data_IF_385251602611
#
_entry.id   IF_385251602611
#
_cell.length_a   1.000
_cell.length_b   1.000
_cell.length_c   1.000
_cell.angle_alpha   90.00
_cell.angle_beta   90.00
_cell.angle_gamma   90.00
#
_symmetry.space_group_name_H-M   'P 1'
#
loop_
_entity.id
_entity.type
_entity.pdbx_description
1 polymer ?
#
# COMPACT_ATOMS: atom_id res chain seq x y z
N UNK A 1 -36.50 34.46 5.04
CA UNK A 1 -36.01 35.24 6.18
C UNK A 1 -35.01 33.18 6.15
N UNK A 2 -33.35 34.14 6.86
CA UNK A 2 -32.67 32.25 7.36
C UNK A 2 -32.97 32.17 8.45
N UNK A 3 -33.59 30.38 8.69
CA UNK A 3 -33.67 30.33 9.99
C UNK A 3 -32.28 29.46 10.74
N UNK A 4 -31.92 30.33 11.62
CA UNK A 4 -30.54 29.46 12.25
C UNK A 4 -31.04 28.92 13.73
N UNK A 5 -30.26 27.36 13.40
CA UNK A 5 -30.52 26.50 14.29
C UNK A 5 -29.14 26.60 15.00
N UNK A 6 -28.95 26.57 16.54
CA UNK A 6 -27.54 26.30 17.09
C UNK A 6 -27.94 25.12 17.86
N UNK A 7 -27.33 24.09 17.29
CA UNK A 7 -27.25 22.84 17.77
C UNK A 7 -26.00 22.03 18.58
N UNK A 8 -25.29 21.88 20.00
CA UNK A 8 -23.98 21.22 20.26
C UNK A 8 -23.34 22.47 19.58
N UNK A 9 -22.99 23.76 19.83
CA UNK A 9 -22.18 24.61 19.57
C UNK A 9 -21.60 24.69 18.34
N UNK A 10 -23.04 24.57 17.18
CA UNK A 10 -22.36 24.00 15.34
C UNK A 10 -23.75 25.07 14.93
N UNK A 11 -22.95 25.98 13.99
CA UNK A 11 -24.47 26.85 13.69
C UNK A 11 -24.48 26.40 12.49
N UNK A 12 -26.14 25.83 12.08
CA UNK A 12 -26.32 25.48 10.88
C UNK A 12 -27.56 26.87 10.14
N UNK A 13 -27.00 27.09 9.22
CA UNK A 13 -27.84 27.95 8.77
C UNK A 13 -28.70 27.40 7.52
N UNK A 14 -29.83 27.64 6.98
CA UNK A 14 -30.81 26.95 6.67
C UNK A 14 -31.12 27.89 5.03
N UNK A 15 -31.21 27.92 4.39
CA UNK A 15 -32.23 28.94 3.40
C UNK A 15 -32.54 28.42 2.12
N UNK A 16 -34.62 29.06 2.04
CA UNK A 16 -34.94 28.86 0.74
C UNK A 16 -35.02 29.75 -0.32
N UNK A 17 -34.07 29.72 -1.22
CA UNK A 17 -33.62 30.40 -2.51
C UNK A 17 -34.07 30.18 -3.91
N UNK A 18 -33.95 30.46 -4.84
CA UNK A 18 -34.10 30.67 -6.24
C UNK A 18 -33.02 30.23 -6.62
N UNK A 19 -32.63 29.66 -7.92
CA UNK A 19 -31.62 29.40 -8.85
C UNK A 19 -30.93 30.44 -8.80
N UNK A 20 -31.43 31.59 -8.75
CA UNK A 20 -30.55 33.14 -9.16
C UNK A 20 -29.49 32.99 -7.81
N UNK A 21 -29.89 32.91 -6.47
CA UNK A 21 -28.90 32.67 -5.50
C UNK A 21 -28.11 31.84 -5.65
N UNK A 22 -28.60 30.74 -5.85
CA UNK A 22 -27.85 29.18 -6.38
C UNK A 22 -26.62 30.07 -7.03
N UNK A 23 -26.74 30.49 -8.12
CA UNK A 23 -25.77 30.92 -9.33
C UNK A 23 -24.56 32.20 -7.89
N UNK A 24 -25.22 33.38 -7.66
CA UNK A 24 -24.47 33.73 -6.85
C UNK A 24 -23.54 33.11 -5.45
N UNK A 25 -24.10 32.19 -4.97
CA UNK A 25 -23.20 31.02 -4.01
C UNK A 25 -21.78 30.51 -4.57
N UNK A 26 -22.77 29.78 -5.92
CA UNK A 26 -21.54 29.01 -6.63
C UNK A 26 -20.23 30.41 -7.77
N UNK A 27 -20.84 31.18 -7.67
CA UNK A 27 -19.63 32.37 -8.57
C UNK A 27 -18.81 33.04 -7.51
N UNK A 28 -19.28 33.19 -6.21
CA UNK A 28 -18.73 33.06 -4.87
C UNK A 28 -17.43 32.64 -3.74
N UNK A 29 -17.96 31.07 -4.09
CA UNK A 29 -17.11 30.07 -3.49
C UNK A 29 -16.10 29.23 -4.30
N UNK A 30 -16.41 29.16 -6.04
CA UNK A 30 -15.66 28.17 -6.58
C UNK A 30 -14.51 29.66 -7.40
N UNK A 31 -13.26 29.17 -6.08
CA UNK A 31 -12.12 30.12 -5.60
C UNK A 31 -11.57 29.00 -5.04
N UNK A 32 -9.67 30.19 -4.94
CA UNK A 32 -9.17 29.25 -4.34
C UNK A 32 -9.64 28.65 -3.10
N UNK A 33 -10.31 28.54 -2.37
CA UNK A 33 -10.94 27.94 -1.10
C UNK A 33 -11.95 26.94 -1.12
N UNK A 34 -12.65 26.87 -2.47
CA UNK A 34 -13.00 25.52 -3.11
C UNK A 34 -12.30 23.92 -2.81
N UNK A 35 -13.05 22.74 -2.10
CA UNK A 35 -12.53 21.87 -2.01
C UNK A 35 -12.76 20.89 -3.14
N UNK A 36 -14.07 20.56 -3.44
CA UNK A 36 -14.66 20.07 -3.84
C UNK A 36 -16.16 19.70 -3.87
N UNK A 37 -16.88 19.73 -5.29
CA UNK A 37 -18.40 19.12 -5.03
C UNK A 37 -19.10 18.18 -5.98
N UNK A 38 -19.94 17.39 -5.22
CA UNK A 38 -20.75 16.19 -5.63
C UNK A 38 -22.26 16.39 -6.08
N UNK A 39 -22.12 16.32 -7.21
CA UNK A 39 -23.97 16.45 -7.59
C UNK A 39 -23.85 15.36 -7.93
N UNK A 40 -25.73 14.85 -7.53
CA UNK A 40 -26.40 13.49 -7.58
C UNK A 40 -27.49 13.59 -7.96
N UNK A 41 -28.28 12.49 -7.56
CA UNK A 41 -29.70 12.42 -7.92
C UNK A 41 -30.48 12.77 -8.82
N UNK A 42 -29.72 11.89 -10.10
CA UNK A 42 -30.51 12.77 -11.30
C UNK A 42 -32.02 12.59 -11.87
N UNK A 43 -32.84 13.78 -12.20
CA UNK A 43 -34.42 13.61 -12.18
C UNK A 43 -34.37 12.47 -13.40
N UNK A 44 -33.72 12.29 -14.18
CA UNK A 44 -34.09 11.29 -14.96
C UNK A 44 -33.33 10.32 -15.29
N UNK A 45 -33.68 8.57 -15.61
CA UNK A 45 -32.49 7.45 -15.21
C UNK A 45 -31.84 7.55 -16.14
N UNK A 46 -31.76 7.96 -17.57
CA UNK A 46 -31.05 7.69 -18.83
C UNK A 46 -30.16 9.47 -18.78
N UNK A 47 -29.61 10.10 -17.76
CA UNK A 47 -29.07 11.02 -17.82
C UNK A 47 -27.61 10.74 -17.39
N UNK A 48 -27.24 12.04 -16.73
CA UNK A 48 -25.70 11.87 -15.69
C UNK A 48 -26.34 11.56 -14.72
N UNK A 49 -25.67 10.39 -14.25
CA UNK A 49 -25.96 10.13 -12.67
C UNK A 49 -25.05 10.55 -12.12
N UNK A 50 -23.85 11.52 -11.76
CA UNK A 50 -22.90 12.28 -11.03
C UNK A 50 -22.03 12.78 -12.17
N UNK A 51 -21.47 13.68 -10.87
CA UNK A 51 -20.67 14.84 -11.10
C UNK A 51 -20.30 15.35 -10.31
N UNK A 52 -18.55 15.24 -10.48
CA UNK A 52 -17.90 15.42 -8.91
C UNK A 52 -17.01 16.82 -10.12
N UNK A 53 -16.84 17.84 -8.89
CA UNK A 53 -16.16 19.10 -9.30
C UNK A 53 -14.72 19.24 -8.35
N UNK A 54 -13.70 19.64 -8.76
CA UNK A 54 -12.36 19.67 -7.89
C UNK A 54 -11.65 20.63 -8.34
N UNK A 55 -10.78 21.58 -7.75
CA UNK A 55 -9.85 22.58 -8.00
C UNK A 55 -8.73 21.81 -8.63
N UNK A 56 -8.53 22.71 -9.49
CA UNK A 56 -6.97 22.47 -10.45
C UNK A 56 -6.42 23.64 -10.30
N UNK A 57 -5.03 23.33 -10.25
CA UNK A 57 -4.22 24.56 -11.15
C UNK A 57 -3.50 24.25 -12.15
N UNK A 58 -3.29 25.08 -12.99
CA UNK A 58 -2.37 24.86 -14.49
C UNK A 58 -1.91 25.98 -14.70
N UNK A 59 -0.51 26.01 -14.98
CA UNK A 59 0.61 27.49 -14.79
C UNK A 59 0.11 28.69 -14.05
N UNK A 60 -0.35 28.27 -12.56
CA UNK A 60 -0.62 29.22 -11.81
C UNK A 60 -2.06 30.10 -12.14
N UNK A 61 -2.88 29.30 -13.15
CA UNK A 61 -4.55 29.91 -13.15
C UNK A 61 -5.00 28.80 -12.33
N UNK A 62 -6.32 29.04 -12.06
CA UNK A 62 -7.00 28.40 -10.87
C UNK A 62 -8.37 27.61 -12.54
N UNK A 63 -8.49 26.28 -12.27
CA UNK A 63 -9.12 26.11 -13.24
C UNK A 63 -10.63 25.21 -12.08
N UNK A 64 -11.41 24.31 -12.71
CA UNK A 64 -12.11 22.74 -11.91
C UNK A 64 -12.45 22.35 -13.29
N UNK A 65 -11.92 21.26 -12.64
CA UNK A 65 -12.43 19.55 -13.43
C UNK A 65 -13.95 19.21 -12.82
N UNK A 66 -14.55 19.14 -14.16
CA UNK A 66 -15.89 18.50 -13.56
C UNK A 66 -15.52 16.94 -14.37
N UNK A 67 -15.75 15.95 -13.57
CA UNK A 67 -15.94 14.80 -13.96
C UNK A 67 -17.64 14.01 -14.25
N UNK A 68 -17.57 13.85 -15.23
CA UNK A 68 -19.09 13.52 -15.46
C UNK A 68 -19.36 12.46 -15.66
N UNK A 69 -20.17 11.89 -14.84
CA UNK A 69 -20.42 9.94 -15.04
C UNK A 69 -21.74 9.73 -16.01
N UNK A 70 -21.96 9.73 -17.07
CA UNK A 70 -22.94 8.82 -18.02
C UNK A 70 -22.80 7.44 -18.02
N UNK A 71 -24.08 6.78 -17.64
CA UNK A 71 -23.82 5.05 -17.41
C UNK A 71 -22.68 4.59 -17.24
N UNK A 72 -21.53 3.77 -18.20
CA UNK A 72 -20.11 3.17 -17.77
C UNK A 72 -19.09 4.22 -18.14
N UNK A 73 -19.79 5.05 -18.63
CA UNK A 73 -18.46 6.23 -19.50
C UNK A 73 -18.33 7.35 -17.82
N UNK A 74 -16.93 8.28 -17.95
CA UNK A 74 -16.78 9.53 -17.33
C UNK A 74 -15.90 10.30 -18.16
N UNK A 75 -16.75 11.74 -18.49
CA UNK A 75 -16.13 12.50 -19.57
C UNK A 75 -15.45 13.44 -18.41
N UNK A 76 -14.75 14.21 -18.53
CA UNK A 76 -13.57 15.47 -17.96
C UNK A 76 -13.69 16.79 -18.94
N UNK A 77 -14.17 17.70 -18.07
CA UNK A 77 -14.40 19.20 -18.62
C UNK A 77 -13.54 20.00 -17.30
N UNK A 78 -12.36 20.53 -18.34
CA UNK A 78 -11.57 21.64 -17.26
C UNK A 78 -11.92 23.40 -17.71
N UNK A 79 -12.75 23.60 -16.97
CA UNK A 79 -13.07 25.21 -16.85
C UNK A 79 -12.64 26.40 -16.05
N UNK A 80 -13.05 27.33 -16.73
CA UNK A 80 -12.68 28.75 -15.61
C UNK A 80 -13.62 29.09 -14.59
N UNK A 81 -13.42 29.45 -13.86
CA UNK A 81 -14.07 29.33 -12.27
C UNK A 81 -15.69 30.09 -12.89
N UNK A 82 -15.77 31.31 -13.85
CA UNK A 82 -16.93 31.72 -14.07
C UNK A 82 -17.41 30.30 -14.67
N UNK A 83 -17.19 29.93 -15.50
CA UNK A 83 -17.56 29.03 -17.13
C UNK A 83 -17.84 27.39 -16.27
N UNK A 84 -16.80 27.32 -15.17
CA UNK A 84 -16.97 25.90 -14.31
C UNK A 84 -18.76 26.65 -13.34
N UNK A 85 -18.87 27.65 -12.79
CA UNK A 85 -20.32 27.56 -11.92
C UNK A 85 -21.24 27.93 -12.70
N UNK A 86 -21.31 27.95 -13.85
CA UNK A 86 -22.46 27.98 -14.97
C UNK A 86 -22.60 26.54 -15.11
N UNK A 87 -21.61 25.54 -15.86
CA UNK A 87 -21.62 24.49 -15.50
C UNK A 87 -22.32 23.89 -14.74
N UNK A 88 -22.38 23.50 -13.66
CA UNK A 88 -22.62 23.15 -12.27
C UNK A 88 -23.86 24.03 -12.13
N UNK A 89 -24.18 24.90 -12.40
CA UNK A 89 -25.88 25.18 -12.45
C UNK A 89 -26.61 24.25 -13.06
N UNK A 90 -26.02 24.58 -14.58
CA UNK A 90 -26.62 23.62 -15.56
C UNK A 90 -27.01 22.13 -15.19
N UNK A 91 -25.75 21.49 -14.39
CA UNK A 91 -26.39 20.27 -14.04
C UNK A 91 -26.74 20.19 -12.83
N UNK A 92 -27.69 21.45 -12.25
CA UNK A 92 -28.27 21.23 -11.04
C UNK A 92 -30.08 21.35 -11.27
N UNK A 93 -29.79 21.83 -12.51
CA UNK A 93 -31.11 21.40 -13.50
C UNK A 93 -31.78 20.50 -13.50
N UNK A 94 -30.98 19.48 -13.94
CA UNK A 94 -31.14 17.80 -14.04
C UNK A 94 -31.15 17.40 -12.82
N UNK A 95 -30.48 17.41 -11.70
CA UNK A 95 -29.74 17.39 -10.31
C UNK A 95 -30.63 17.21 -9.16
N UNK A 96 -31.42 16.54 -8.05
CA UNK A 96 -31.93 16.89 -6.97
C UNK A 96 -30.77 17.54 -5.70
N UNK A 97 -29.65 17.09 -6.02
CA UNK A 97 -28.58 17.50 -4.53
C UNK A 97 -27.33 17.58 -5.07
N UNK A 98 -26.48 18.82 -4.35
CA UNK A 98 -24.98 19.38 -4.29
C UNK A 98 -24.58 19.06 -3.34
N UNK A 99 -23.63 18.44 -3.05
CA UNK A 99 -22.55 18.78 -1.37
C UNK A 99 -21.40 19.67 -2.22
N UNK A 100 -21.26 20.39 -1.63
CA UNK A 100 -20.11 21.14 -1.97
C UNK A 100 -19.21 21.54 -0.59
N UNK A 101 -17.72 21.48 -0.64
CA UNK A 101 -17.45 21.75 0.68
C UNK A 101 -16.48 22.81 0.46
N UNK A 102 -15.69 23.99 0.84
CA UNK A 102 -15.12 24.93 0.74
C UNK A 102 -14.23 24.55 2.28
N UNK A 103 -12.86 25.37 2.30
CA UNK A 103 -12.15 25.64 3.64
C UNK A 103 -12.71 25.49 4.88
N UNK A 104 -13.54 26.89 4.64
CA UNK A 104 -14.16 27.18 5.74
C UNK A 104 -15.93 26.63 6.16
N UNK A 105 -16.49 26.16 4.87
CA UNK A 105 -18.06 25.72 5.13
C UNK A 105 -17.98 24.66 4.31
N UNK A 106 -19.13 23.80 4.70
CA UNK A 106 -20.01 22.83 4.11
C UNK A 106 -20.95 22.86 3.43
N UNK A 107 -21.33 22.97 2.33
CA UNK A 107 -22.79 23.53 2.06
C UNK A 107 -23.63 21.94 1.08
N UNK A 108 -24.58 21.72 1.62
CA UNK A 108 -25.85 20.96 0.80
C UNK A 108 -27.15 21.56 0.41
N UNK A 109 -26.92 21.44 -1.03
CA UNK A 109 -28.17 22.19 -1.83
C UNK A 109 -28.64 21.05 -2.41
N UNK A 110 -30.09 21.25 -2.35
CA UNK A 110 -31.89 20.07 -2.65
C UNK A 110 -32.31 21.29 -3.14
N UNK A 111 -32.65 20.23 -5.00
CA UNK A 111 -33.63 21.30 -5.53
C UNK A 111 -34.84 20.03 -5.95
N UNK A 112 -35.98 20.82 -5.19
CA UNK A 112 -37.33 19.51 -5.03
C UNK A 112 -37.86 19.62 -6.66
N UNK A 113 -38.68 18.83 -6.46
CA UNK A 113 -39.44 18.46 -7.83
C UNK A 113 -40.17 20.09 -8.51
N UNK A 114 -40.14 21.29 -7.97
CA UNK A 114 -40.88 22.28 -8.43
C UNK A 114 -39.89 23.18 -8.33
N UNK A 115 -38.53 23.13 -8.40
CA UNK A 115 -37.39 23.89 -8.56
C UNK A 115 -37.07 24.82 -7.44
N UNK A 116 -37.65 24.62 -6.49
CA UNK A 116 -37.59 24.99 -4.83
C UNK A 116 -35.97 24.58 -4.45
N UNK A 117 -35.20 25.93 -4.28
CA UNK A 117 -34.00 25.41 -4.01
C UNK A 117 -33.80 25.09 -2.55
N UNK A 118 -33.05 24.33 -1.99
CA UNK A 118 -32.70 24.82 -0.04
C UNK A 118 -31.43 24.45 0.17
N UNK A 119 -30.30 25.39 0.61
CA UNK A 119 -29.06 25.66 0.99
C UNK A 119 -28.92 25.32 2.63
N UNK A 120 -28.56 24.51 2.92
CA UNK A 120 -27.65 24.17 4.49
C UNK A 120 -26.79 24.78 4.36
N UNK A 121 -25.80 25.37 5.54
CA UNK A 121 -24.21 25.93 5.19
C UNK A 121 -23.88 25.47 6.90
N UNK A 122 -23.07 24.94 6.75
CA UNK A 122 -22.34 24.46 8.18
C UNK A 122 -21.10 24.70 8.13
N UNK A 123 -20.90 26.11 8.77
CA UNK A 123 -19.40 26.17 9.23
C UNK A 123 -18.55 25.27 10.02
N UNK A 124 -17.22 25.33 10.08
CA UNK A 124 -15.98 24.09 10.58
C UNK A 124 -15.42 25.15 11.22
N UNK A 125 -15.06 24.65 12.52
CA UNK A 125 -14.92 25.21 13.74
C UNK A 125 -13.13 25.81 13.22
N UNK A 126 -12.32 25.17 12.56
CA UNK A 126 -11.21 25.45 11.68
C UNK A 126 -10.98 25.78 10.25
N UNK A 127 -10.39 26.51 9.49
CA UNK A 127 -10.53 26.03 8.57
C UNK A 127 -9.25 25.13 7.90
N UNK A 128 -9.91 24.37 7.06
CA UNK A 128 -8.71 23.16 6.74
C UNK A 128 -7.65 23.54 6.23
N UNK A 129 -6.20 23.48 6.19
CA UNK A 129 -4.94 23.13 5.64
C UNK A 129 -5.42 23.20 3.73
N UNK A 130 -4.52 24.18 2.70
CA UNK A 130 -4.64 23.73 1.55
C UNK A 130 -4.29 23.13 1.33
N UNK A 131 -4.68 21.65 0.67
CA UNK A 131 -4.12 20.88 -0.34
C UNK A 131 -3.76 21.15 -1.50
N UNK A 132 -2.61 20.34 -1.91
CA UNK A 132 -2.21 20.82 -2.93
C UNK A 132 -2.82 20.95 -4.35
N UNK A 133 -3.13 21.72 -5.06
CA UNK A 133 -3.69 21.60 -5.88
C UNK A 133 -3.32 21.34 -7.39
N UNK A 134 -2.16 21.24 -7.52
CA UNK A 134 -1.08 20.42 -8.64
C UNK A 134 -1.93 19.65 -9.25
N UNK A 135 -1.76 19.63 -10.30
CA UNK A 135 -2.32 18.45 -11.23
C UNK A 135 -1.56 17.18 -11.51
N UNK A 136 -0.57 17.14 -11.15
CA UNK A 136 0.42 16.00 -10.44
C UNK A 136 0.60 15.91 -8.92
N UNK A 137 -0.44 15.01 -8.23
CA UNK A 137 0.11 15.09 -6.92
C UNK A 137 1.48 14.08 -7.15
N UNK A 138 2.78 15.01 -7.17
CA UNK A 138 3.91 14.40 -6.77
C UNK A 138 3.79 13.03 -5.45
N UNK A 139 3.73 12.18 -5.62
CA UNK A 139 4.12 11.04 -5.39
C UNK A 139 5.15 11.45 -4.32
N UNK A 140 4.84 11.51 -2.96
CA UNK A 140 5.80 11.93 -1.69
C UNK A 140 6.26 10.47 -1.70
N UNK A 141 8.10 10.40 -2.36
CA UNK A 141 8.58 9.54 -1.65
C UNK A 141 9.50 9.20 -0.74
N UNK A 142 9.68 8.22 -0.21
CA UNK A 142 10.25 8.16 1.15
C UNK A 142 11.88 8.88 0.98
N UNK A 143 12.49 8.08 -0.02
CA UNK A 143 13.77 8.82 -0.91
C UNK A 143 13.40 9.78 -1.73
N UNK A 144 13.12 11.25 -1.53
CA UNK A 144 13.14 12.34 -2.06
C UNK A 144 14.54 12.90 -2.98
N UNK A 145 14.00 13.46 -4.60
CA UNK A 145 14.70 14.34 -5.41
C UNK A 145 15.25 15.14 -4.65
N UNK A 146 16.43 15.48 -5.06
CA UNK A 146 17.21 16.70 -4.36
C UNK A 146 18.42 16.10 -3.33
N UNK A 147 18.47 15.29 -2.69
CA UNK A 147 18.94 14.93 -1.44
C UNK A 147 19.89 13.57 -2.33
N UNK A 148 21.31 13.74 -1.97
CA UNK A 148 22.07 12.35 -2.76
C UNK A 148 22.01 11.50 -1.67
N UNK A 149 21.97 10.14 -2.23
CA UNK A 149 21.99 8.84 -1.62
C UNK A 149 22.56 7.98 -2.18
N UNK A 150 23.97 7.92 -1.60
CA UNK A 150 25.01 7.20 -2.13
C UNK A 150 25.38 5.93 -2.61
N UNK A 151 24.39 4.97 -2.31
CA UNK A 151 23.96 3.86 -2.68
C UNK A 151 23.08 4.15 -4.45
N UNK A 152 22.34 5.10 -3.96
CA UNK A 152 21.80 4.92 -5.22
C UNK A 152 22.43 5.69 -6.84
N UNK A 153 23.46 6.43 -6.35
CA UNK A 153 24.18 6.79 -7.00
C UNK A 153 25.25 5.80 -7.85
N UNK A 154 26.06 5.18 -6.68
CA UNK A 154 26.77 3.99 -7.49
C UNK A 154 25.61 3.00 -8.27
N UNK A 155 24.09 2.67 -8.01
CA UNK A 155 23.20 2.31 -8.57
C UNK A 155 22.96 2.72 -9.90
N UNK A 156 23.38 3.71 -10.28
CA UNK A 156 23.22 4.57 -10.94
C UNK A 156 21.79 4.68 -11.89
N UNK A 157 20.65 5.18 -10.24
CA UNK A 157 19.61 5.25 -10.03
C UNK A 157 19.34 6.95 -10.13
N UNK A 158 20.63 7.37 -9.21
CA UNK A 158 20.55 9.08 -8.98
C UNK A 158 21.79 9.51 -9.11
N UNK A 159 21.98 10.65 -9.53
CA UNK A 159 22.98 11.69 -9.96
C UNK A 159 23.83 12.18 -8.88
N UNK A 160 25.13 12.29 -9.09
CA UNK A 160 25.89 13.41 -7.61
C UNK A 160 24.82 14.63 -6.78
N UNK A 161 24.11 14.88 -7.92
CA UNK A 161 23.28 16.27 -7.60
C UNK A 161 21.83 15.76 -7.09
N UNK A 162 21.47 14.44 -6.87
CA UNK A 162 20.15 14.22 -6.66
C UNK A 162 19.32 13.90 -7.17
N UNK A 163 19.33 13.76 -8.61
CA UNK A 163 18.49 13.70 -9.88
C UNK A 163 18.39 11.96 -9.91
N UNK A 164 17.05 11.82 -9.95
CA UNK A 164 16.84 10.58 -10.47
C UNK A 164 17.03 10.35 -12.14
N UNK A 165 17.75 9.90 -12.27
CA UNK A 165 18.03 8.98 -13.54
C UNK A 165 16.82 8.08 -14.10
N UNK A 166 16.55 9.21 -15.29
CA UNK A 166 14.94 9.09 -16.19
C UNK A 166 14.71 7.06 -16.74
N UNK A 167 15.78 6.76 -17.42
CA UNK A 167 15.70 5.61 -17.82
C UNK A 167 15.89 4.61 -16.68
N UNK A 168 16.03 4.75 -14.83
CA UNK A 168 16.14 4.13 -13.78
C UNK A 168 14.62 4.47 -12.79
N UNK A 169 13.80 4.96 -13.59
CA UNK A 169 12.59 5.59 -12.18
C UNK A 169 11.72 4.62 -11.94
N UNK A 170 12.00 3.66 -12.44
CA UNK A 170 11.22 2.49 -12.18
C UNK A 170 11.78 1.71 -10.64
N UNK A 171 13.40 1.71 -11.28
CA UNK A 171 13.77 1.16 -9.83
C UNK A 171 13.38 1.97 -8.40
N UNK A 172 13.93 3.24 -8.94
CA UNK A 172 13.63 4.33 -7.86
C UNK A 172 12.41 4.11 -7.13
N UNK A 173 11.22 3.54 -8.16
CA UNK A 173 10.17 3.83 -7.04
C UNK A 173 9.82 2.33 -6.61
N UNK A 174 10.31 1.29 -7.02
CA UNK A 174 10.37 0.01 -6.33
C UNK A 174 11.33 -0.07 -4.97
N UNK A 175 12.72 0.78 -4.90
CA UNK A 175 12.81 1.29 -3.71
C UNK A 175 11.82 1.73 -2.50
N UNK A 176 11.84 3.11 -3.39
CA UNK A 176 10.62 3.73 -2.15
C UNK A 176 9.49 2.88 -1.91
N UNK A 177 9.23 1.93 -2.82
CA UNK A 177 7.58 1.27 -2.24
C UNK A 177 7.74 0.45 -1.47
N UNK A 178 9.22 -0.59 -1.76
CA UNK A 178 9.99 -1.28 -0.65
C UNK A 178 9.88 -0.34 1.01
N UNK A 179 10.30 0.63 1.09
CA UNK A 179 10.86 1.31 1.88
C UNK A 179 9.36 2.11 2.54
N UNK A 180 7.98 2.16 1.83
CA UNK A 180 6.80 2.18 1.99
C UNK A 180 6.20 1.47 2.75
N UNK A 181 6.74 -0.31 2.59
CA UNK A 181 6.45 -1.70 3.21
C UNK A 181 7.01 -1.20 5.07
N UNK A 182 8.71 -0.88 5.13
CA UNK A 182 9.55 -1.18 5.73
C UNK A 182 8.64 0.11 6.99
N UNK A 183 8.39 1.27 6.57
CA UNK A 183 7.96 2.61 7.42
C UNK A 183 6.31 2.03 7.90
N UNK A 184 5.42 1.05 7.37
CA UNK A 184 4.74 0.69 8.16
C UNK A 184 4.82 -0.35 9.27
N UNK A 185 5.95 -0.90 9.30
CA UNK A 185 6.15 -1.75 10.47
C UNK A 185 7.08 -1.02 11.45
N UNK A 186 7.34 0.08 11.20
CA UNK A 186 8.23 0.88 12.29
C UNK A 186 7.53 0.68 13.64
N UNK A 187 6.50 0.87 14.18
CA UNK A 187 5.53 0.88 15.63
C UNK A 187 5.75 -0.74 16.00
N UNK A 188 6.34 -1.69 15.09
CA UNK A 188 6.25 -3.07 15.31
C UNK A 188 8.03 -3.64 15.99
N UNK A 189 9.06 -2.30 15.49
CA UNK A 189 10.23 -2.17 15.94
C UNK A 189 10.85 -1.74 17.21
N UNK A 190 11.43 -2.23 17.99
CA UNK A 190 11.97 -1.72 19.25
C UNK A 190 12.86 -0.31 19.15
N UNK A 191 12.69 0.48 19.45
CA UNK A 191 13.65 1.88 19.86
C UNK A 191 14.64 1.91 20.76
N UNK A 192 14.47 1.00 21.78
CA UNK A 192 15.07 1.35 22.90
C UNK A 192 16.26 0.29 23.34
N UNK A 193 16.77 -0.42 22.04
CA UNK A 193 17.69 -1.33 21.96
C UNK A 193 18.47 -1.62 20.49
N UNK A 194 19.18 -2.26 20.11
CA UNK A 194 19.73 -2.75 18.75
C UNK A 194 18.69 -3.65 18.63
N UNK A 195 18.16 -3.28 17.02
CA UNK A 195 17.47 -4.56 16.13
C UNK A 195 18.15 -5.05 15.23
N UNK A 196 17.96 -6.33 14.78
CA UNK A 196 18.85 -7.40 14.73
C UNK A 196 17.64 -8.07 13.43
N UNK A 197 18.55 -7.31 12.21
CA UNK A 197 17.74 -7.85 10.74
C UNK A 197 18.20 -8.85 9.81
N UNK A 198 18.02 -10.23 9.56
CA UNK A 198 18.03 -11.02 8.66
C UNK A 198 17.48 -10.56 7.26
N UNK A 199 18.55 -10.50 6.31
CA UNK A 199 17.93 -10.10 4.97
C UNK A 199 18.28 -12.02 3.71
N UNK A 200 17.34 -12.98 3.93
CA UNK A 200 17.97 -14.08 3.15
C UNK A 200 17.71 -13.69 1.48
N UNK A 201 18.51 -13.99 0.49
CA UNK A 201 18.78 -14.16 -0.55
C UNK A 201 19.08 -12.57 -1.18
N UNK A 202 19.70 -11.78 -0.19
CA UNK A 202 20.05 -10.47 -0.65
C UNK A 202 20.18 -10.00 -2.57
N UNK A 203 21.23 -11.11 -2.73
CA UNK A 203 21.58 -10.61 -3.69
C UNK A 203 22.41 -9.42 -4.33
N UNK A 204 21.97 -8.44 -4.88
CA UNK A 204 23.15 -7.20 -5.36
C UNK A 204 22.47 -6.56 -4.31
N UNK A 205 21.54 -6.86 -3.09
CA UNK A 205 21.39 -5.78 -1.74
C UNK A 205 21.22 -4.59 -2.11
N UNK A 206 20.54 -3.91 -3.11
CA UNK A 206 20.04 -2.78 -3.20
C UNK A 206 19.03 -2.40 -1.93
N UNK A 207 17.91 -3.29 -1.86
CA UNK A 207 16.82 -2.82 -1.15
C UNK A 207 17.32 -2.72 0.20
N UNK A 208 18.74 -3.90 0.37
CA UNK A 208 19.06 -4.15 1.43
C UNK A 208 20.09 -2.45 2.50
N UNK A 209 20.78 -2.21 1.61
CA UNK A 209 21.42 -0.89 1.50
C UNK A 209 20.56 0.48 1.58
N UNK A 210 19.02 0.44 0.95
CA UNK A 210 18.10 0.95 1.30
C UNK A 210 17.27 1.07 2.88
N UNK A 211 16.97 -0.12 3.45
CA UNK A 211 16.56 -0.28 4.41
C UNK A 211 17.59 0.09 4.89
N UNK A 212 18.66 -0.08 5.25
CA UNK A 212 19.76 0.20 6.11
C UNK A 212 19.90 2.01 6.12
N UNK A 213 19.67 2.82 5.19
CA UNK A 213 20.14 4.24 4.94
C UNK A 213 18.52 4.93 5.54
N UNK A 214 17.59 4.04 5.54
CA UNK A 214 16.21 4.46 6.04
C UNK A 214 16.24 4.11 7.50
N UNK A 215 16.57 2.87 7.64
CA UNK A 215 16.18 2.72 8.96
C UNK A 215 17.44 3.65 10.07
N UNK A 216 18.69 3.27 9.61
CA UNK A 216 19.85 3.85 10.55
C UNK A 216 19.81 5.57 10.48
N UNK A 217 20.23 6.33 9.10
CA UNK A 217 20.12 7.56 8.93
C UNK A 217 18.65 8.14 8.61
N UNK A 218 18.31 8.11 8.34
CA UNK A 218 16.68 9.03 8.32
C UNK A 218 16.31 8.78 9.42
N UNK A 219 15.46 7.29 10.26
CA UNK A 219 14.97 7.30 11.17
C UNK A 219 15.65 7.40 12.78
N UNK A 220 16.91 7.01 12.63
CA UNK A 220 17.98 6.82 13.95
C UNK A 220 17.44 5.61 15.04
N UNK A 221 16.92 4.48 14.19
CA UNK A 221 17.23 3.40 14.89
C UNK A 221 18.60 2.88 14.69
N UNK A 222 19.09 2.06 16.36
CA UNK A 222 20.13 1.44 16.47
C UNK A 222 20.09 -0.49 15.73
N UNK A 223 20.46 -0.27 14.54
CA UNK A 223 20.23 -1.68 13.90
C UNK A 223 21.31 -2.48 13.62
N UNK A 224 21.34 -3.94 13.57
CA UNK A 224 22.42 -4.61 12.67
C UNK A 224 21.53 -5.49 11.67
N UNK A 225 22.05 -5.40 10.54
CA UNK A 225 21.78 -5.91 9.40
C UNK A 225 22.39 -6.84 8.88
N UNK A 226 22.19 -8.08 8.42
CA UNK A 226 23.34 -9.35 7.76
C UNK A 226 22.22 -10.32 6.95
N UNK A 227 22.71 -9.66 5.76
CA UNK A 227 22.80 -10.16 4.65
C UNK A 227 23.27 -11.47 4.06
N UNK A 228 22.72 -12.62 3.74
CA UNK A 228 22.79 -13.50 3.12
C UNK A 228 22.79 -14.05 1.88
N UNK A 229 24.07 -14.75 1.13
CA UNK A 229 23.29 -15.48 0.03
C UNK A 229 24.68 -15.98 -0.13
N UNK A 230 24.71 -16.95 -1.49
CA UNK A 230 25.51 -18.00 -2.02
C UNK A 230 26.29 -17.58 -2.72
N UNK A 231 25.99 -16.20 -3.45
CA UNK A 231 27.25 -15.98 -4.26
C UNK A 231 28.63 -15.01 -3.39
N UNK A 232 29.85 -15.70 -3.54
CA UNK A 232 31.14 -14.89 -3.07
C UNK A 232 31.43 -13.57 -3.25
N UNK A 233 31.43 -13.50 -4.96
CA UNK A 233 31.80 -12.41 -5.58
C UNK A 233 30.59 -11.44 -5.38
N UNK A 234 29.62 -11.64 -5.06
CA UNK A 234 27.88 -10.49 -5.14
C UNK A 234 28.40 -10.11 -3.16
N UNK A 235 28.90 -11.35 -2.54
CA UNK A 235 29.17 -10.75 -1.02
C UNK A 235 30.38 -10.00 -0.97
N UNK A 236 31.38 -10.38 -1.50
CA UNK A 236 32.76 -9.64 -1.13
C UNK A 236 32.40 -7.91 -2.08
N UNK A 237 31.36 -7.56 -2.91
CA UNK A 237 31.46 -6.57 -3.44
C UNK A 237 30.28 -6.08 -2.71
N UNK A 238 29.26 -6.43 -2.32
CA UNK A 238 28.44 -5.65 -1.05
C UNK A 238 29.08 -5.22 0.45
N UNK A 239 29.97 -5.94 1.14
CA UNK A 239 30.53 -5.62 1.79
C UNK A 239 31.47 -4.38 1.64
N UNK A 240 32.47 -4.71 0.48
CA UNK A 240 33.33 -3.28 0.00
C UNK A 240 32.14 -1.70 -0.08
N UNK A 241 31.11 -2.07 -0.42
CA UNK A 241 29.99 -1.06 -0.92
C UNK A 241 29.77 -0.88 0.54
N UNK A 242 29.75 -1.40 2.21
CA UNK A 242 29.25 -1.25 3.19
C UNK A 242 30.58 -0.62 3.58
N UNK A 243 31.55 -0.92 3.35
CA UNK A 243 32.25 -0.01 4.07
C UNK A 243 32.86 1.01 3.33
N UNK A 244 32.38 1.49 1.98
CA UNK A 244 32.72 2.68 1.14
C UNK A 244 31.38 3.73 1.81
N UNK A 245 30.52 2.91 2.26
CA UNK A 245 29.02 4.21 2.80
C UNK A 245 29.14 4.04 4.24
N UNK A 246 30.10 3.34 5.14
CA UNK A 246 30.41 3.76 5.90
C UNK A 246 29.38 3.05 7.66
N UNK A 247 28.89 1.92 6.96
CA UNK A 247 27.50 1.23 7.34
C UNK A 247 27.91 0.33 8.24
N UNK A 248 28.56 0.17 9.32
CA UNK A 248 29.10 -0.33 10.00
C UNK A 248 28.60 -1.34 10.78
N UNK A 249 27.28 -1.86 11.45
CA UNK A 249 26.38 -2.84 11.22
C UNK A 249 25.77 -3.35 10.03
N UNK A 250 26.38 -2.86 9.14
CA UNK A 250 26.01 -3.94 7.80
C UNK A 250 26.72 -4.85 7.24
N UNK A 251 26.59 -6.02 7.50
CA UNK A 251 27.19 -7.34 6.79
C UNK A 251 27.14 -8.10 5.93
N UNK A 252 27.28 -8.92 5.16
CA UNK A 252 27.05 -9.48 3.88
C UNK A 252 28.05 -10.92 4.75
N UNK A 253 27.19 -12.13 4.62
CA UNK A 253 27.78 -13.11 4.48
C UNK A 253 27.77 -14.24 3.58
N UNK A 254 28.47 -15.29 3.18
CA UNK A 254 28.00 -16.42 1.85
C UNK A 254 27.84 -17.66 3.10
N UNK A 255 26.37 -17.72 2.50
CA UNK A 255 25.64 -18.75 3.69
C UNK A 255 24.34 -19.24 2.90
N UNK A 256 23.89 -20.64 3.10
CA UNK A 256 22.73 -21.34 3.03
C UNK A 256 21.33 -20.70 3.94
N UNK A 257 20.42 -20.56 3.90
CA UNK A 257 19.20 -20.09 4.44
C UNK A 257 19.07 -21.38 5.75
N UNK A 258 18.80 -22.32 5.39
CA UNK A 258 18.80 -23.91 5.93
C UNK A 258 19.80 -23.89 7.18
N UNK A 259 21.40 -23.57 6.74
CA UNK A 259 22.26 -23.97 7.51
C UNK A 259 22.65 -22.99 8.72
N UNK A 260 22.18 -21.70 8.56
CA UNK A 260 22.63 -20.36 9.51
C UNK A 260 21.78 -20.70 10.49
N UNK A 261 22.85 -20.73 11.51
CA UNK A 261 22.83 -20.38 12.64
C UNK A 261 23.78 -19.03 13.83
N UNK A 262 23.79 -18.38 12.82
CA UNK A 262 24.72 -17.63 13.44
C UNK A 262 24.30 -16.04 13.82
N UNK A 263 22.72 -16.25 14.63
CA UNK A 263 21.93 -15.59 15.24
C UNK A 263 21.35 -15.97 16.63
N UNK A 264 21.21 -16.24 17.43
CA UNK A 264 19.93 -16.73 18.76
C UNK A 264 18.72 -16.03 18.52
N UNK A 265 18.31 -14.87 18.24
CA UNK A 265 17.20 -13.97 18.57
C UNK A 265 17.14 -12.83 17.12
N UNK A 266 16.22 -12.94 16.04
CA UNK A 266 15.66 -11.58 15.38
C UNK A 266 14.89 -11.03 15.10
N UNK A 267 14.78 -9.90 15.11
CA UNK A 267 13.72 -8.83 15.09
C UNK A 267 12.73 -8.91 13.77
N UNK A 268 13.42 -9.09 12.86
CA UNK A 268 12.87 -8.93 11.37
C UNK A 268 13.83 -10.06 10.44
N UNK A 269 12.87 -10.64 9.72
CA UNK A 269 13.16 -11.76 8.22
C UNK A 269 12.82 -10.44 7.17
N UNK A 270 13.74 -10.42 6.49
CA UNK A 270 13.51 -10.04 4.92
C UNK A 270 14.14 -11.57 4.17
N UNK A 271 12.97 -11.62 2.41
CA UNK A 271 13.57 -12.58 1.68
C UNK A 271 12.88 -12.18 0.73
N UNK A 272 13.21 -11.43 -0.31
CA UNK A 272 12.82 -10.38 -1.35
C UNK A 272 13.03 -11.35 -2.80
N UNK A 273 14.46 -11.92 -2.69
CA UNK A 273 14.82 -13.10 -3.55
C UNK A 273 15.02 -14.82 -3.69
N UNK A 274 14.64 -15.06 -2.73
CA UNK A 274 14.72 -16.38 -1.86
C UNK A 274 13.87 -17.76 -2.73
N UNK A 275 14.33 -18.09 -3.66
CA UNK A 275 13.73 -18.96 -5.10
C UNK A 275 12.89 -19.82 -4.25
N UNK A 276 11.73 -20.70 -4.47
CA UNK A 276 11.04 -21.41 -4.45
C UNK A 276 11.31 -22.51 -2.51
N UNK A 277 11.83 -23.15 -2.90
CA UNK A 277 11.29 -23.62 -1.04
C UNK A 277 12.56 -22.89 -0.16
N UNK A 278 13.61 -22.04 -0.87
CA UNK A 278 14.46 -21.51 -0.07
C UNK A 278 13.40 -20.27 0.27
N UNK A 279 12.52 -20.14 0.03
CA UNK A 279 11.41 -19.03 0.82
C UNK A 279 10.87 -19.72 2.40
N UNK A 280 10.45 -20.63 2.02
CA UNK A 280 9.97 -21.70 2.64
C UNK A 280 11.25 -21.69 3.89
N UNK A 281 12.44 -22.11 4.31
CA UNK A 281 13.36 -22.55 4.59
C UNK A 281 13.17 -21.12 5.54
N UNK A 282 13.68 -20.15 4.98
CA UNK A 282 13.45 -18.26 5.30
C UNK A 282 12.50 -18.43 6.55
N UNK A 283 11.08 -18.17 6.02
CA UNK A 283 9.80 -18.42 6.77
C UNK A 283 10.27 -19.20 8.26
N UNK A 284 10.53 -20.34 8.16
CA UNK A 284 10.15 -21.36 9.50
C UNK A 284 11.66 -20.97 10.19
N UNK A 285 12.48 -20.64 9.50
CA UNK A 285 13.61 -19.86 10.48
C UNK A 285 13.41 -18.61 11.42
N UNK A 286 12.29 -17.96 10.45
CA UNK A 286 11.74 -16.18 11.14
C UNK A 286 10.74 -16.70 12.35
N UNK A 287 10.38 -17.71 12.44
CA UNK A 287 9.00 -18.56 13.17
C UNK A 287 10.38 -18.90 14.21
N UNK A 288 11.05 -19.64 14.08
CA UNK A 288 11.65 -20.67 15.05
C UNK A 288 13.09 -19.26 15.59
N UNK A 289 12.91 -18.58 15.35
CA UNK A 289 13.75 -16.78 16.10
C UNK A 289 12.71 -16.16 16.74
N UNK A 290 11.49 -16.42 16.51
CA UNK A 290 10.36 -15.82 16.83
C UNK A 290 10.28 -14.03 16.45
N UNK A 291 10.48 -14.04 15.63
CA UNK A 291 10.68 -12.60 14.79
C UNK A 291 9.55 -11.85 14.43
N UNK A 292 9.71 -10.72 15.29
CA UNK A 292 8.56 -9.73 15.36
C UNK A 292 7.81 -9.66 14.11
N UNK A 293 8.59 -9.26 12.99
CA UNK A 293 8.01 -8.87 11.84
C UNK A 293 9.23 -9.57 10.38
N UNK A 294 8.36 -9.71 9.66
CA UNK A 294 8.73 -10.96 8.43
C UNK A 294 8.04 -10.30 6.85
N UNK A 295 9.15 -9.67 6.54
CA UNK A 295 8.44 -9.20 4.82
C UNK A 295 9.23 -10.20 3.96
N UNK A 296 8.19 -10.45 3.11
CA UNK A 296 8.60 -11.91 2.15
C UNK A 296 7.97 -11.68 0.68
N UNK A 297 8.83 -11.90 -0.30
CA UNK A 297 8.44 -11.50 -2.13
C UNK A 297 8.92 -12.65 -2.68
N UNK A 298 7.70 -14.08 -2.66
CA UNK A 298 8.07 -14.80 -3.23
C UNK A 298 8.06 -14.86 -4.56
N UNK A 299 9.43 -15.19 -5.41
CA UNK A 299 9.13 -14.81 -6.80
C UNK A 299 9.18 -16.52 -7.98
N UNK A 300 9.27 -17.80 -6.93
CA UNK A 300 9.03 -19.16 -7.90
C UNK A 300 7.95 -19.61 -6.58
N UNK A 301 7.06 -20.42 -7.48
CA UNK A 301 6.50 -21.77 -6.46
C UNK A 301 6.82 -22.66 -7.38
N UNK A 302 7.52 -23.68 -7.76
CA UNK A 302 7.82 -24.76 -8.40
C UNK A 302 7.05 -25.98 -8.03
N UNK A 303 7.96 -25.93 -6.72
CA UNK A 303 7.13 -27.10 -5.83
C UNK A 303 5.91 -27.29 -5.49
N UNK A 304 4.92 -26.55 -5.74
CA UNK A 304 3.51 -26.92 -5.74
C UNK A 304 2.91 -27.61 -7.44
N UNK A 305 3.21 -26.54 -7.98
CA UNK A 305 3.42 -26.78 -9.50
C UNK A 305 3.39 -28.55 -9.82
N UNK A 306 4.37 -29.02 -9.04
CA UNK A 306 4.80 -29.74 -9.35
C UNK A 306 3.73 -31.15 -8.63
N UNK A 307 3.40 -30.93 -7.73
CA UNK A 307 2.26 -31.43 -6.63
C UNK A 307 1.15 -31.54 -7.08
N UNK A 308 0.65 -30.46 -7.02
CA UNK A 308 -0.75 -29.99 -7.18
C UNK A 308 -1.99 -31.06 -8.25
N UNK A 309 -2.86 -31.41 -7.97
CA UNK A 309 -3.98 -32.45 -8.36
C UNK A 309 -5.26 -32.38 -7.81
N UNK A 310 -6.53 -32.22 -8.31
CA UNK A 310 -6.82 -32.04 -7.57
C UNK A 310 -8.22 -32.13 -9.62
N UNK A 311 -9.64 -33.31 -9.09
CA UNK A 311 -9.99 -33.54 -10.38
C UNK A 311 -11.05 -32.55 -10.57
N UNK A 312 -11.84 -32.08 -9.79
CA UNK A 312 -12.36 -30.88 -9.74
C UNK A 312 -12.22 -29.81 -11.01
N UNK A 313 -11.01 -29.15 -10.79
CA UNK A 313 -9.86 -28.41 -10.83
C UNK A 313 -9.19 -29.02 -12.40
N UNK A 314 -8.95 -30.22 -12.78
CA UNK A 314 -8.61 -30.72 -14.02
C UNK A 314 -8.92 -30.12 -15.41
N UNK A 315 -9.76 -29.64 -15.10
CA UNK A 315 -10.43 -28.67 -17.07
C UNK A 315 -9.33 -27.44 -16.67
N UNK A 316 -9.08 -26.77 -15.65
CA UNK A 316 -7.97 -25.85 -15.87
C UNK A 316 -6.57 -26.28 -15.90
N UNK A 317 -6.05 -27.10 -14.36
CA UNK A 317 -5.06 -27.41 -14.28
C UNK A 317 -4.42 -28.35 -15.52
N UNK A 318 -5.18 -28.88 -16.54
CA UNK A 318 -4.40 -29.27 -17.54
C UNK A 318 -3.69 -28.35 -18.62
N UNK A 319 -4.03 -26.98 -18.40
CA UNK A 319 -3.09 -25.90 -19.10
C UNK A 319 -2.09 -25.40 -18.04
N UNK A 320 -1.03 -25.87 -18.15
CA UNK A 320 0.46 -25.82 -17.69
C UNK A 320 0.56 -24.01 -17.42
N UNK A 321 0.34 -23.22 -18.28
CA UNK A 321 0.45 -21.69 -17.62
C UNK A 321 -1.18 -21.79 -16.71
N UNK A 322 -2.14 -22.01 -16.54
CA UNK A 322 -2.76 -21.58 -15.75
C UNK A 322 -2.55 -22.41 -14.62
N UNK A 323 -2.07 -23.88 -14.36
CA UNK A 323 -1.48 -24.52 -13.16
C UNK A 323 -0.36 -23.80 -12.35
N UNK A 324 0.43 -23.22 -13.37
CA UNK A 324 1.77 -22.92 -12.62
C UNK A 324 1.20 -21.77 -12.15
N UNK A 325 0.38 -20.72 -12.56
CA UNK A 325 -0.17 -19.89 -11.96
C UNK A 325 -1.32 -19.69 -10.54
N UNK A 326 -2.02 -20.40 -10.47
CA UNK A 326 -2.87 -21.34 -9.73
C UNK A 326 -1.67 -21.83 -8.71
N UNK A 327 -0.62 -22.54 -8.90
CA UNK A 327 -0.60 -23.06 -7.54
C UNK A 327 0.74 -22.25 -7.17
N UNK A 328 1.44 -21.15 -8.14
CA UNK A 328 1.78 -19.62 -7.34
C UNK A 328 0.64 -19.20 -6.18
N UNK A 329 -0.25 -18.57 -6.60
CA UNK A 329 -1.21 -18.14 -5.82
C UNK A 329 -1.38 -19.12 -4.60
N UNK A 330 -1.91 -20.24 -4.47
CA UNK A 330 -1.87 -21.22 -3.35
C UNK A 330 -0.74 -21.44 -2.37
N UNK A 331 0.43 -21.68 -3.13
CA UNK A 331 1.65 -21.49 -1.91
C UNK A 331 1.64 -20.85 -1.46
N UNK A 332 1.42 -19.63 -1.73
CA UNK A 332 1.57 -17.95 -0.91
C UNK A 332 0.40 -17.40 -0.04
N UNK A 333 -0.89 -18.20 -0.48
CA UNK A 333 -1.82 -17.77 0.54
C UNK A 333 -1.83 -19.12 1.45
N UNK A 334 -0.94 -20.27 1.25
CA UNK A 334 -0.62 -21.08 2.35
C UNK A 334 0.46 -20.58 3.24
N UNK A 335 1.19 -19.99 2.54
CA UNK A 335 2.59 -19.66 3.45
C UNK A 335 2.41 -18.54 4.51
N UNK A 336 0.87 -17.61 3.80
CA UNK A 336 0.52 -16.91 5.18
C UNK A 336 -0.49 -17.39 5.37
N UNK A 337 -1.21 -18.62 5.69
CA UNK A 337 -2.45 -19.57 6.71
C UNK A 337 -1.17 -20.11 7.59
N UNK A 338 -0.15 -20.62 7.34
CA UNK A 338 1.12 -21.07 7.94
C UNK A 338 1.60 -20.08 9.20
N UNK A 339 1.77 -18.67 8.81
CA UNK A 339 2.58 -17.88 9.27
C UNK A 339 1.12 -17.13 10.42
N UNK A 340 0.15 -17.41 10.28
CA UNK A 340 -0.87 -16.87 11.06
C UNK A 340 -1.22 -18.44 12.08
N UNK A 341 -1.10 -19.57 11.79
CA UNK A 341 -1.09 -20.68 12.72
C UNK A 341 -0.03 -20.39 13.60
N UNK A 342 1.22 -19.88 13.52
CA UNK A 342 2.04 -19.40 14.26
C UNK A 342 2.22 -18.19 15.36
N UNK A 343 1.05 -17.06 14.70
CA UNK A 343 0.46 -16.81 15.85
C UNK A 343 1.37 -15.31 15.17
N UNK A 344 1.23 -15.15 13.86
CA UNK A 344 1.14 -13.81 13.46
C UNK A 344 -0.29 -13.12 12.65
N UNK A 345 -0.15 -11.94 12.54
CA UNK A 345 -0.74 -11.11 11.72
C UNK A 345 -0.29 -10.93 10.10
N UNK A 346 -1.31 -11.92 9.21
CA UNK A 346 -0.38 -12.49 7.88
C UNK A 346 -1.04 -11.09 7.05
N UNK A 347 -0.22 -10.67 6.04
CA UNK A 347 -1.50 -9.83 4.61
C UNK A 347 -0.31 -10.09 3.48
N UNK A 348 -1.19 -10.16 2.88
CA UNK A 348 -0.62 -10.67 1.09
C UNK A 348 -0.88 -9.02 0.48
N UNK A 349 -0.11 -8.61 0.01
CA UNK A 349 -0.08 -7.13 -0.25
C UNK A 349 0.75 -7.22 -2.31
N UNK A 350 0.59 -6.14 -2.80
CA UNK A 350 1.03 -5.80 -3.56
C UNK A 350 2.32 -5.36 -3.91
N UNK A 351 3.40 -6.05 -4.17
CA UNK A 351 4.43 -5.18 -3.73
C UNK A 351 4.65 -4.05 -5.09
N UNK A 352 4.59 -4.62 -6.53
CA UNK A 352 4.84 -3.84 -7.53
C UNK A 352 4.27 -3.54 -9.09
N UNK A 353 3.78 -2.72 -9.35
CA UNK A 353 2.51 -2.87 -10.63
C UNK A 353 2.43 -4.11 -11.33
N UNK A 354 1.47 -4.93 -11.74
CA UNK A 354 1.58 -5.76 -12.05
C UNK A 354 1.97 -5.36 -13.93
N UNK A 355 1.86 -4.53 -14.26
CA UNK A 355 2.24 -4.01 -15.72
C UNK A 355 3.99 -4.58 -15.75
N UNK A 356 4.85 -4.62 -14.63
CA UNK A 356 6.23 -5.09 -14.45
C UNK A 356 6.41 -6.59 -14.18
N UNK A 357 6.05 -7.15 -13.52
CA UNK A 357 5.82 -8.66 -13.47
C UNK A 357 4.98 -9.04 -12.58
N UNK A 358 4.25 -10.55 -13.07
CA UNK A 358 2.80 -11.02 -12.68
C UNK A 358 3.21 -11.61 -10.90
N UNK A 359 4.03 -11.82 -10.60
CA UNK A 359 4.88 -11.97 -9.11
C UNK A 359 5.03 -10.77 -8.78
N UNK A 360 4.01 -10.32 -8.35
CA UNK A 360 4.20 -9.11 -7.38
C UNK A 360 3.96 -9.18 -6.27
N UNK A 361 3.89 -10.00 -5.50
CA UNK A 361 3.24 -10.60 -3.83
C UNK A 361 4.33 -10.39 -2.76
N UNK A 362 3.73 -9.03 -1.74
CA UNK A 362 4.61 -9.37 -0.89
C UNK A 362 3.86 -9.80 0.31
N UNK A 363 4.30 -11.03 0.52
CA UNK A 363 3.69 -11.49 2.32
C UNK A 363 4.34 -10.84 3.49
N UNK A 364 3.19 -9.73 4.40
CA UNK A 364 3.86 -8.93 5.67
C UNK A 364 3.40 -9.73 6.55
N UNK A 365 3.77 -10.19 7.84
CA UNK A 365 3.68 -11.06 8.75
C UNK A 365 4.31 -10.16 10.04
N UNK A 366 3.35 -10.05 11.16
CA UNK A 366 3.66 -9.70 12.34
C UNK A 366 3.40 -10.47 13.36
N UNK A 367 4.35 -10.76 14.02
CA UNK A 367 3.78 -11.50 15.63
C UNK A 367 2.66 -10.94 16.53
N UNK A 368 1.57 -11.61 16.58
CA UNK A 368 0.48 -10.75 17.93
C UNK A 368 1.27 -11.06 19.16
N UNK A 369 0.52 -10.02 19.97
CA UNK A 369 0.99 -10.04 21.24
C UNK A 369 0.19 -11.14 22.01
N UNK A 370 0.93 -11.94 22.04
CA UNK A 370 0.39 -13.35 22.79
C UNK A 370 -0.74 -12.80 24.13
N UNK A 371 -1.48 -12.75 24.24
CA UNK A 371 -2.31 -13.27 25.32
C UNK A 371 -2.97 -14.94 25.39
N UNK A 372 -2.43 -15.77 26.36
CA UNK A 372 -2.74 -17.15 26.33
C UNK A 372 -4.45 -16.73 26.55
N UNK A 373 -5.18 -16.61 25.31
CA UNK A 373 -6.27 -17.06 25.49
C UNK A 373 -7.43 -18.49 25.01
N UNK A 374 -8.21 -18.47 25.58
CA UNK A 374 -8.75 -20.42 25.19
C UNK A 374 -9.00 -19.73 23.30
N UNK A 375 -9.86 -18.51 23.08
CA UNK A 375 -10.17 -18.17 21.59
C UNK A 375 -9.10 -18.27 20.96
N UNK A 376 -8.02 -17.76 21.16
CA UNK A 376 -6.68 -17.98 20.26
C UNK A 376 -6.16 -19.87 20.41
N UNK A 377 -6.37 -20.98 20.96
CA UNK A 377 -6.28 -21.97 20.91
C UNK A 377 -7.13 -22.63 19.89
N UNK A 378 -8.29 -22.29 19.87
CA UNK A 378 -9.80 -22.79 19.16
C UNK A 378 -9.31 -22.15 17.46
N UNK A 379 -8.98 -20.85 17.54
CA UNK A 379 -8.85 -19.94 15.99
C UNK A 379 -6.98 -21.22 15.59
N UNK A 380 -6.13 -21.44 16.01
CA UNK A 380 -5.23 -22.19 15.35
C UNK A 380 -5.76 -23.86 15.11
N UNK A 381 -6.49 -24.19 16.14
CA UNK A 381 -7.11 -25.43 15.50
C UNK A 381 -7.76 -25.49 14.41
N UNK A 382 -8.69 -24.50 14.03
CA UNK A 382 -9.71 -24.11 13.27
C UNK A 382 -9.01 -23.82 11.73
N UNK A 383 -7.86 -23.09 11.97
CA UNK A 383 -7.34 -22.68 10.83
C UNK A 383 -6.10 -24.06 10.39
N UNK A 384 -5.28 -24.51 11.42
CA UNK A 384 -4.51 -26.10 11.34
C UNK A 384 -5.98 -26.90 10.22
N UNK A 385 -7.18 -27.34 10.67
CA UNK A 385 -7.70 -27.90 10.06
C UNK A 385 -8.32 -27.64 8.42
N UNK A 386 -8.01 -26.02 8.74
CA UNK A 386 -8.34 -25.69 7.22
C UNK A 386 -7.30 -25.85 6.25
N UNK A 387 -6.04 -25.52 6.99
CA UNK A 387 -4.68 -25.68 6.37
C UNK A 387 -4.96 -27.42 5.67
N UNK A 388 -4.82 -28.33 6.51
CA UNK A 388 -5.23 -29.80 6.42
C UNK A 388 -6.34 -30.37 4.98
N UNK A 389 -7.04 -29.81 5.49
CA UNK A 389 -8.39 -29.86 4.15
C UNK A 389 -8.11 -29.75 2.91
N UNK A 390 -6.99 -27.86 3.25
CA UNK A 390 -6.64 -27.56 1.52
C UNK A 390 -5.71 -28.82 0.80
N UNK A 391 -4.64 -29.09 1.52
CA UNK A 391 -3.43 -30.13 1.15
C UNK A 391 -3.87 -31.53 0.66
N UNK A 392 -5.11 -31.68 1.30
CA UNK A 392 -5.79 -33.49 1.00
C UNK A 392 -6.26 -33.52 -0.38
N UNK A 393 -7.54 -32.09 -0.64
CA UNK A 393 -8.21 -31.53 -1.54
C UNK A 393 -7.03 -31.63 -2.76
N UNK A 394 -6.11 -30.83 -2.60
CA UNK A 394 -5.42 -30.55 -3.50
C UNK A 394 -3.86 -31.22 -3.70
N UNK A 395 -4.01 -32.59 -3.09
CA UNK A 395 -2.92 -33.40 -3.02
C UNK A 395 -1.83 -32.94 -2.86
N UNK A 396 -0.78 -31.85 -1.97
CA UNK A 396 -0.10 -31.12 -2.13
C UNK A 396 0.52 -31.45 -0.20
N UNK A 397 1.95 -31.48 -0.47
CA UNK A 397 2.46 -31.29 0.81
C UNK A 397 3.35 -30.41 0.99
N UNK A 398 3.13 -29.08 1.08
CA UNK A 398 4.78 -27.57 1.17
C UNK A 398 5.48 -27.72 1.97
N UNK A 399 6.57 -27.41 1.51
CA UNK A 399 7.90 -27.67 2.24
C UNK A 399 7.64 -26.46 3.90
N UNK A 400 7.05 -25.67 3.82
CA UNK A 400 6.81 -24.78 4.76
C UNK A 400 6.18 -25.68 5.52
N UNK A 401 5.24 -26.08 5.47
CA UNK A 401 4.47 -27.38 6.57
C UNK A 401 5.20 -28.01 7.29
N UNK A 402 5.75 -28.86 6.51
CA UNK A 402 6.57 -29.90 6.28
C UNK A 402 7.38 -29.65 7.84
N UNK A 403 8.16 -28.41 7.67
CA UNK A 403 9.25 -27.46 8.54
C UNK A 403 8.65 -27.17 9.92
N UNK A 404 7.66 -26.53 9.83
CA UNK A 404 6.95 -26.22 11.15
C UNK A 404 6.43 -27.28 11.60
N UNK A 405 6.13 -28.33 11.59
CA UNK A 405 6.02 -29.41 11.87
C UNK A 405 6.83 -30.01 12.21
N UNK A 406 7.85 -30.23 11.88
CA UNK A 406 9.14 -30.87 12.67
C UNK A 406 9.65 -30.12 13.83
N UNK A 407 9.41 -28.54 14.21
CA UNK A 407 9.71 -27.82 14.69
C UNK A 407 9.28 -27.96 15.94
N UNK A 408 7.74 -28.42 16.07
CA UNK A 408 7.02 -28.68 17.13
C UNK A 408 7.11 -29.76 17.72
N UNK A 409 7.84 -30.69 17.60
CA UNK A 409 8.46 -32.21 17.45
C UNK A 409 9.68 -32.09 18.73
N UNK A 410 10.49 -30.99 18.16
CA UNK A 410 11.83 -31.34 19.26
C UNK A 410 11.97 -30.83 20.68
N UNK A 411 10.35 -30.13 20.92
CA UNK A 411 10.28 -29.35 22.41
C UNK A 411 9.54 -30.57 23.32
#
# INVERSE_FOLDING_TARGET
>A
MPTIFCVYGKVKIRYNVSMENLRTLLKEQMNIDFMSAVLSGPRTKDGTAKVKVRPLMKKDTLFFQLEIFRGNQAFHKNLEPEAAAEEVLRFMEEMRQMQMDTRAASYTVLVSKKGKVTIKKKMRKEPVKMVSMSHNRKKQYVLEEGTTVPFLVDLGVMTQEGKVVHARFDKFRQINRFLEFVEDILPELPKDREVTILDFGCGKSYLTFAMYYYLHELKGYDIRIIGLDLKKDVIRHCNELSEKYGYKKLHFLEGNIADYTGVDAVDMVVTLHACDTATDFALAKAVGWNAKVILSVPCCQHELNRQIRNEVLEPVLRYGLLKERMAALITDGLRAQYLEREGYEAQILEFIDMEHTPKNILIRAVKRDQKADQKESVRRQQMEASIRKCEAELRVSPTLGRLLDNQGKTE
#
